data_IF_174605075047
#
_entry.id   IF_174605075047
#
_cell.length_a   1.000
_cell.length_b   1.000
_cell.length_c   1.000
_cell.angle_alpha   90.00
_cell.angle_beta   90.00
_cell.angle_gamma   90.00
#
_symmetry.space_group_name_H-M   'P 1'
#
loop_
_entity.id
_entity.type
_entity.pdbx_description
1 polymer ?
#
# COMPACT_ATOMS: atom_id res chain seq x y z
N UNK A 1 -32.53 42.35 1.37
CA UNK A 1 -33.40 41.53 1.15
C UNK A 1 -32.70 40.06 1.68
N UNK A 2 -32.48 39.36 3.17
CA UNK A 2 -32.18 38.24 3.41
C UNK A 2 -33.51 37.57 3.11
N UNK A 3 -33.18 36.06 2.84
CA UNK A 3 -33.61 35.08 3.31
C UNK A 3 -32.81 33.46 2.68
N UNK A 4 -32.23 32.94 3.98
CA UNK A 4 -31.83 31.61 3.71
C UNK A 4 -33.17 30.55 3.73
N UNK A 5 -32.72 29.23 3.00
CA UNK A 5 -33.63 28.29 4.14
C UNK A 5 -32.78 27.31 3.50
N UNK A 6 -32.31 26.53 4.03
CA UNK A 6 -31.20 25.21 4.49
C UNK A 6 -32.25 23.89 4.10
N UNK A 7 -32.03 22.74 3.57
CA UNK A 7 -32.80 21.54 3.51
C UNK A 7 -31.93 20.47 3.23
N UNK A 8 -31.43 19.64 4.23
CA UNK A 8 -30.84 18.18 4.68
C UNK A 8 -30.28 17.08 3.30
N UNK A 9 -28.81 16.96 3.60
CA UNK A 9 -29.04 15.94 4.55
C UNK A 9 -29.25 14.53 3.86
N UNK A 10 -28.35 13.59 3.85
CA UNK A 10 -28.28 12.61 3.75
C UNK A 10 -28.54 11.34 2.24
N UNK A 11 -27.80 10.54 1.55
CA UNK A 11 -27.82 8.86 1.66
C UNK A 11 -27.71 8.77 0.25
N UNK A 12 -26.52 8.31 -0.09
CA UNK A 12 -25.65 6.47 -0.60
C UNK A 12 -24.73 6.25 -0.32
N UNK A 13 -24.00 5.99 1.02
CA UNK A 13 -22.64 5.38 1.38
C UNK A 13 -23.30 3.53 1.12
N UNK A 14 -23.33 3.05 -0.05
CA UNK A 14 -23.63 1.77 -0.31
C UNK A 14 -22.98 1.20 -2.03
N UNK A 15 -21.33 0.92 -1.54
CA UNK A 15 -21.01 -0.23 -1.10
C UNK A 15 -19.83 -0.29 -0.60
N UNK A 16 -19.87 -0.43 0.56
CA UNK A 16 -18.20 -1.10 1.11
C UNK A 16 -18.80 -2.43 1.01
N UNK A 17 -17.95 -3.25 0.21
CA UNK A 17 -17.69 -4.98 0.07
C UNK A 17 -16.65 -5.26 0.71
N UNK A 18 -17.02 -5.42 2.02
CA UNK A 18 -16.07 -6.49 2.60
C UNK A 18 -14.07 -6.74 2.15
N UNK A 19 -13.55 -5.54 2.31
CA UNK A 19 -11.94 -6.49 2.64
C UNK A 19 -11.32 -5.74 3.74
N UNK A 20 -12.11 -6.23 4.96
CA UNK A 20 -11.69 -5.85 6.60
C UNK A 20 -11.51 -7.03 7.19
N UNK A 21 -10.36 -7.91 7.00
CA UNK A 21 -10.08 -8.77 8.63
C UNK A 21 -8.66 -9.05 7.91
N UNK A 22 -7.84 -8.37 8.36
CA UNK A 22 -6.15 -8.52 8.94
C UNK A 22 -6.27 -8.06 9.93
N UNK A 23 -6.71 -9.24 11.07
CA UNK A 23 -6.91 -8.89 12.05
C UNK A 23 -5.42 -9.08 12.66
N UNK A 24 -4.43 -8.42 13.20
CA UNK A 24 -3.56 -8.90 14.29
C UNK A 24 -4.48 -9.82 15.59
N UNK A 25 -4.25 -11.07 15.85
CA UNK A 25 -4.49 -12.49 16.44
C UNK A 25 -2.92 -12.49 17.62
N UNK A 26 -2.92 -11.30 18.43
CA UNK A 26 -2.61 -11.81 19.74
C UNK A 26 -2.84 -12.77 20.65
N UNK A 27 -2.09 -13.93 20.57
CA UNK A 27 -2.49 -15.23 20.95
C UNK A 27 -1.64 -15.51 22.05
N UNK A 28 -2.11 -15.21 23.47
CA UNK A 28 -1.17 -15.71 24.73
C UNK A 28 -1.79 -17.10 24.91
N UNK A 29 -0.31 -18.00 24.92
CA UNK A 29 -0.01 -18.81 25.92
C UNK A 29 0.09 -20.38 25.67
N UNK A 30 1.41 -20.74 25.77
CA UNK A 30 1.79 -21.90 26.62
C UNK A 30 2.26 -23.06 25.30
N UNK A 31 3.65 -23.76 25.10
CA UNK A 31 4.11 -24.67 25.45
C UNK A 31 3.81 -25.74 24.21
N UNK A 32 4.98 -25.78 23.44
CA UNK A 32 6.02 -27.14 23.08
C UNK A 32 6.51 -26.96 21.41
N UNK A 33 7.69 -27.25 21.72
CA UNK A 33 8.81 -28.01 20.97
C UNK A 33 8.69 -27.47 18.98
N UNK A 34 10.01 -26.33 19.08
CA UNK A 34 11.04 -26.68 17.98
C UNK A 34 10.46 -27.49 16.95
N UNK A 35 10.51 -25.99 15.89
CA UNK A 35 11.35 -25.81 14.43
C UNK A 35 11.19 -24.06 13.98
N UNK A 36 12.03 -23.52 13.83
CA UNK A 36 12.30 -22.24 13.13
C UNK A 36 11.71 -22.35 11.91
N UNK A 37 10.61 -21.91 11.79
CA UNK A 37 10.13 -21.36 10.24
C UNK A 37 9.30 -19.80 10.74
N UNK A 38 9.67 -18.82 10.20
CA UNK A 38 9.29 -17.37 10.02
C UNK A 38 7.48 -17.56 10.16
N UNK A 39 6.76 -16.46 10.91
CA UNK A 39 5.52 -16.44 11.21
C UNK A 39 5.18 -15.99 10.08
N UNK A 40 5.46 -16.40 8.83
CA UNK A 40 4.35 -15.98 7.46
C UNK A 40 2.62 -16.94 7.62
N UNK A 41 1.92 -16.18 7.64
CA UNK A 41 0.39 -16.44 8.10
C UNK A 41 0.15 -17.73 7.37
N UNK A 42 -0.27 -18.80 8.21
CA UNK A 42 -1.08 -19.95 7.94
C UNK A 42 -2.65 -19.54 7.24
N UNK A 43 -2.09 -18.94 5.93
CA UNK A 43 -3.29 -19.26 4.90
C UNK A 43 -4.17 -20.46 4.59
N UNK A 44 -5.23 -20.31 4.59
CA UNK A 44 -5.92 -21.80 4.39
C UNK A 44 -5.82 -22.02 2.57
N UNK A 45 -5.87 -23.43 2.74
CA UNK A 45 -6.28 -23.84 0.93
C UNK A 45 -7.13 -23.47 0.25
N UNK A 46 -8.42 -23.19 0.94
CA UNK A 46 -9.58 -22.48 0.18
C UNK A 46 -8.98 -20.81 0.05
N UNK A 47 -8.36 -20.44 0.93
CA UNK A 47 -8.34 -18.77 0.31
C UNK A 47 -7.04 -18.80 -0.69
N UNK A 48 -6.30 -19.54 -0.12
CA UNK A 48 -5.28 -19.43 -1.57
C UNK A 48 -6.12 -19.89 -2.83
N UNK A 49 -6.73 -20.79 -2.78
CA UNK A 49 -7.74 -21.56 -3.89
C UNK A 49 -8.79 -19.93 -4.48
N UNK A 50 -8.77 -19.52 -3.68
CA UNK A 50 -9.89 -18.11 -4.17
C UNK A 50 -8.61 -16.83 -4.99
N UNK A 51 -7.73 -16.68 -4.06
CA UNK A 51 -6.78 -15.81 -4.66
C UNK A 51 -5.98 -16.16 -6.04
N UNK A 52 -5.74 -17.35 -6.24
CA UNK A 52 -5.78 -17.52 -7.62
C UNK A 52 -6.65 -17.81 -8.48
N UNK A 53 -7.79 -17.36 -8.45
CA UNK A 53 -8.95 -17.27 -9.00
C UNK A 53 -9.51 -15.75 -9.27
N UNK A 54 -8.85 -14.87 -8.31
CA UNK A 54 -8.93 -13.22 -8.69
C UNK A 54 -7.57 -12.86 -9.47
N UNK A 55 -8.41 -12.05 -10.57
CA UNK A 55 -7.44 -11.62 -11.30
C UNK A 55 -6.90 -10.17 -11.08
N UNK A 56 -5.67 -10.13 -10.56
CA UNK A 56 -4.68 -8.77 -10.23
C UNK A 56 -4.33 -8.19 -11.28
N UNK A 57 -4.07 -6.77 -10.88
CA UNK A 57 -3.40 -5.72 -11.84
C UNK A 57 -1.85 -5.81 -12.04
N UNK A 58 -1.29 -6.96 -11.08
CA UNK A 58 0.26 -6.99 -11.02
C UNK A 58 0.48 -8.65 -10.67
N UNK A 59 1.53 -9.52 -10.99
CA UNK A 59 2.30 -10.74 -10.26
C UNK A 59 2.18 -10.77 -8.63
N UNK A 60 1.74 -11.54 -8.09
CA UNK A 60 1.80 -11.45 -6.78
C UNK A 60 2.65 -13.21 -6.49
N UNK A 61 2.76 -13.35 -5.40
CA UNK A 61 3.35 -15.23 -5.29
C UNK A 61 2.74 -16.19 -5.42
N UNK A 62 1.30 -15.93 -5.47
CA UNK A 62 -0.37 -16.55 -5.20
C UNK A 62 -0.70 -16.98 -6.53
N UNK A 63 -0.02 -15.85 -7.69
CA UNK A 63 -1.07 -16.09 -9.19
C UNK A 63 0.60 -15.98 -9.77
N UNK A 64 1.49 -15.68 -9.95
CA UNK A 64 3.23 -16.10 -10.67
C UNK A 64 4.37 -16.74 -9.59
N UNK A 65 3.77 -17.67 -8.89
CA UNK A 65 5.28 -18.43 -7.76
C UNK A 65 6.42 -18.27 -8.78
N UNK A 66 6.73 -18.87 -10.11
CA UNK A 66 8.07 -18.61 -10.46
C UNK A 66 8.58 -16.79 -11.19
N UNK A 67 7.99 -16.04 -10.27
CA UNK A 67 8.22 -14.83 -10.97
C UNK A 67 8.19 -14.04 -9.67
N UNK A 68 7.63 -14.22 -8.57
CA UNK A 68 7.73 -13.84 -7.32
C UNK A 68 7.82 -14.99 -6.26
N UNK A 69 8.50 -14.68 -5.21
CA UNK A 69 8.96 -15.48 -4.47
C UNK A 69 7.69 -15.18 -3.29
N UNK A 70 7.88 -15.75 -2.50
CA UNK A 70 7.12 -16.09 -1.13
C UNK A 70 8.07 -14.48 0.01
N UNK A 71 6.59 -13.31 0.11
CA UNK A 71 7.15 -12.32 0.89
C UNK A 71 8.09 -11.25 -0.17
N UNK A 72 8.50 -11.63 -1.62
CA UNK A 72 8.50 -10.16 -2.36
C UNK A 72 7.44 -9.86 -2.78
N UNK A 73 7.75 -8.55 -2.76
CA UNK A 73 6.84 -7.45 -3.49
C UNK A 73 6.34 -7.28 -5.00
N UNK A 74 7.90 -7.54 -5.43
CA UNK A 74 8.07 -7.50 -6.68
C UNK A 74 9.80 -7.77 -6.76
N UNK A 75 9.78 -8.51 -8.41
CA UNK A 75 10.86 -9.34 -8.48
C UNK A 75 12.59 -9.02 -7.53
N UNK A 76 13.16 -10.00 -6.58
CA UNK A 76 14.25 -9.89 -5.83
C UNK A 76 13.89 -8.53 -4.91
N UNK A 77 12.66 -7.90 -4.60
CA UNK A 77 12.67 -7.23 -3.47
C UNK A 77 11.45 -7.46 -2.65
N UNK A 78 12.10 -7.99 -1.21
CA UNK A 78 11.17 -8.00 -0.25
C UNK A 78 9.86 -6.93 0.15
N UNK A 79 8.56 -7.30 0.94
CA UNK A 79 7.90 -5.99 1.43
C UNK A 79 8.55 -5.16 2.65
N UNK A 80 9.39 -6.08 2.96
CA UNK A 80 9.78 -5.15 4.70
C UNK A 80 11.02 -4.31 3.87
N UNK A 81 12.07 -4.48 2.48
CA UNK A 81 12.34 -3.23 2.10
C UNK A 81 11.50 -1.70 1.65
N UNK A 82 10.56 -2.20 1.19
CA UNK A 82 9.71 -0.96 0.87
C UNK A 82 8.87 -0.48 2.47
N UNK A 83 8.87 -0.63 3.30
CA UNK A 83 8.44 -0.50 4.68
C UNK A 83 9.74 0.27 5.34
N UNK A 84 10.88 -0.27 4.98
CA UNK A 84 12.12 0.43 5.76
C UNK A 84 12.52 1.40 4.43
N UNK A 85 12.31 1.62 3.75
CA UNK A 85 12.78 2.74 2.71
C UNK A 85 11.33 3.79 3.24
N UNK A 86 10.03 3.80 3.33
CA UNK A 86 9.05 4.83 3.71
C UNK A 86 9.72 5.27 5.16
N UNK A 87 10.01 4.39 6.43
CA UNK A 87 10.03 4.52 7.56
C UNK A 87 11.66 5.43 7.48
N UNK A 88 12.34 5.33 6.52
CA UNK A 88 13.58 6.19 6.32
C UNK A 88 13.25 7.60 5.97
N UNK A 89 12.19 7.65 4.99
CA UNK A 89 11.87 8.74 4.34
C UNK A 89 11.20 10.13 5.55
N UNK A 90 10.16 8.78 6.47
CA UNK A 90 9.64 9.68 7.22
C UNK A 90 10.86 10.23 8.29
N UNK A 91 11.38 9.30 8.81
CA UNK A 91 12.48 9.63 9.99
C UNK A 91 13.52 11.03 9.30
N UNK A 92 13.89 10.83 8.29
CA UNK A 92 14.60 12.42 7.60
C UNK A 92 13.86 13.26 6.97
N UNK A 93 12.55 13.32 7.42
CA UNK A 93 11.62 14.68 7.22
C UNK A 93 11.88 15.18 8.62
N UNK A 94 11.33 14.34 9.67
CA UNK A 94 10.83 14.40 10.81
C UNK A 94 12.64 15.24 11.26
N UNK A 95 13.20 14.85 11.39
CA UNK A 95 15.06 15.30 11.39
C UNK A 95 14.99 17.00 11.14
N UNK A 96 14.84 16.90 9.76
CA UNK A 96 14.71 17.75 8.59
C UNK A 96 13.67 19.10 9.34
N UNK A 97 12.39 18.60 9.43
CA UNK A 97 11.59 19.66 10.43
C UNK A 97 11.89 20.06 11.87
N UNK A 98 13.20 19.26 12.63
CA UNK A 98 13.28 19.92 14.19
C UNK A 98 14.57 20.14 13.87
N UNK A 99 15.68 20.48 13.24
CA UNK A 99 16.48 20.94 12.51
C UNK A 99 16.20 22.46 12.16
N UNK A 100 14.85 22.68 11.57
CA UNK A 100 14.26 24.16 10.58
C UNK A 100 13.52 24.87 11.39
N UNK A 101 12.64 24.18 11.98
CA UNK A 101 11.14 25.11 12.34
C UNK A 101 11.34 25.69 13.82
N UNK A 102 10.93 27.20 14.28
CA UNK A 102 10.84 27.54 15.66
C UNK A 102 10.03 26.68 15.76
N UNK A 103 10.44 26.43 17.53
CA UNK A 103 9.44 25.41 18.74
C UNK A 103 8.15 25.80 18.28
N UNK A 104 7.27 26.69 18.00
CA UNK A 104 5.83 26.65 17.72
C UNK A 104 5.48 25.57 16.46
N UNK A 105 6.21 25.29 16.16
CA UNK A 105 5.64 24.22 14.83
C UNK A 105 6.00 22.66 15.10
N UNK A 106 6.86 22.57 16.15
CA UNK A 106 7.29 21.06 16.84
C UNK A 106 6.33 20.15 16.57
N UNK A 107 4.25 20.47 17.15
CA UNK A 107 4.16 19.20 17.34
C UNK A 107 3.17 18.86 16.16
N UNK A 108 3.24 19.82 14.65
CA UNK A 108 2.52 18.85 13.46
C UNK A 108 2.85 17.85 12.72
N UNK A 109 1.76 17.19 12.38
CA UNK A 109 1.92 15.57 11.86
C UNK A 109 2.71 16.14 10.78
N UNK A 110 3.36 15.42 9.99
CA UNK A 110 3.86 15.23 8.57
C UNK A 110 2.93 14.40 7.74
N UNK A 111 2.65 14.94 5.79
CA UNK A 111 1.91 13.93 5.46
C UNK A 111 2.71 14.48 3.93
N UNK A 112 3.08 13.18 3.67
CA UNK A 112 3.54 12.80 2.14
C UNK A 112 2.91 12.30 1.39
N UNK A 113 2.57 13.10 0.16
CA UNK A 113 1.67 12.72 -0.99
C UNK A 113 2.99 12.75 -2.54
N UNK A 114 2.91 11.31 -2.70
CA UNK A 114 3.40 10.81 -3.53
C UNK A 114 3.08 10.39 -5.07
N UNK A 115 2.64 11.09 -6.26
CA UNK A 115 1.50 10.72 -6.87
C UNK A 115 2.27 9.81 -7.74
N UNK A 116 1.50 8.97 -8.30
CA UNK A 116 1.96 7.76 -9.65
C UNK A 116 1.76 8.39 -11.17
N UNK A 117 2.68 8.15 -11.69
CA UNK A 117 2.73 8.46 -13.33
C UNK A 117 1.21 8.12 -14.26
N UNK A 118 1.30 8.95 -15.30
CA UNK A 118 0.10 8.79 -15.85
C UNK A 118 0.29 8.20 -17.23
N UNK A 119 -0.73 7.84 -18.15
CA UNK A 119 -0.62 7.39 -19.55
C UNK A 119 -0.53 8.53 -20.18
N UNK A 120 1.36 8.28 -21.11
CA UNK A 120 1.55 9.28 -21.97
C UNK A 120 0.99 8.74 -23.42
N UNK A 121 0.79 9.61 -24.26
CA UNK A 121 0.33 9.45 -25.40
C UNK A 121 1.04 10.56 -26.35
N UNK A 122 1.02 9.84 -27.61
CA UNK A 122 2.33 10.47 -28.95
C UNK A 122 1.03 10.57 -29.89
N UNK A 123 0.19 10.37 -29.52
CA UNK A 123 -1.14 10.86 -30.37
C UNK A 123 -2.62 10.66 -29.41
N UNK A 124 -3.64 10.89 -29.70
CA UNK A 124 -5.00 10.57 -29.09
C UNK A 124 -5.24 8.85 -29.25
N UNK A 125 -4.73 7.89 -29.90
CA UNK A 125 -4.96 7.25 -30.30
C UNK A 125 -3.70 6.04 -29.81
N UNK A 126 -2.07 6.56 -29.75
CA UNK A 126 -0.90 5.52 -29.60
C UNK A 126 -0.57 5.81 -28.48
N UNK A 127 -0.57 5.22 -27.38
CA UNK A 127 0.08 5.48 -26.20
C UNK A 127 1.53 5.07 -26.83
N UNK A 128 2.18 5.99 -25.08
CA UNK A 128 3.76 4.88 -24.97
C UNK A 128 3.84 4.32 -24.13
N UNK A 129 4.42 3.26 -24.21
CA UNK A 129 5.42 2.36 -22.83
C UNK A 129 5.25 3.15 -21.93
N UNK A 130 4.48 2.71 -21.07
CA UNK A 130 4.15 3.06 -19.42
C UNK A 130 5.25 2.74 -18.60
N UNK A 131 5.97 4.08 -17.90
CA UNK A 131 7.02 3.88 -17.33
C UNK A 131 6.65 4.82 -15.92
N UNK A 132 6.39 4.19 -14.76
CA UNK A 132 6.31 4.50 -13.43
C UNK A 132 6.72 5.69 -12.99
N UNK A 133 6.23 6.69 -12.09
CA UNK A 133 7.43 7.81 -11.25
C UNK A 133 8.36 7.07 -10.12
N UNK A 134 9.62 7.06 -10.59
CA UNK A 134 10.78 6.69 -9.84
C UNK A 134 10.79 6.78 -8.25
N UNK A 135 10.11 7.95 -8.03
CA UNK A 135 10.36 8.18 -6.40
C UNK A 135 8.97 7.31 -5.89
N UNK A 136 7.64 7.61 -6.73
CA UNK A 136 6.53 6.16 -6.40
C UNK A 136 6.63 4.96 -6.39
N UNK A 137 7.55 4.68 -7.40
CA UNK A 137 7.67 3.19 -7.59
C UNK A 137 8.78 2.72 -7.12
N UNK A 138 9.80 3.03 -6.19
CA UNK A 138 10.82 3.21 -5.17
C UNK A 138 10.20 2.78 -3.79
N UNK A 139 8.90 3.91 -3.46
CA UNK A 139 8.72 3.62 -1.99
C UNK A 139 7.09 2.36 -2.01
N UNK A 140 6.81 2.31 -3.17
CA UNK A 140 5.76 1.17 -3.00
C UNK A 140 5.69 0.17 -3.65
N UNK A 141 6.65 0.20 -5.02
CA UNK A 141 6.67 -1.21 -5.97
C UNK A 141 5.17 -1.49 -6.98
N UNK A 142 4.34 -0.47 -6.80
CA UNK A 142 3.69 -0.37 -7.69
C UNK A 142 3.68 0.21 -9.30
N UNK A 143 3.03 -0.19 -10.19
CA UNK A 143 3.40 -0.15 -11.33
C UNK A 143 1.90 0.26 -12.24
N UNK A 144 0.55 0.33 -11.44
CA UNK A 144 -0.50 0.78 -12.43
C UNK A 144 -0.39 2.19 -12.03
N UNK A 145 -1.23 2.96 -13.15
CA UNK A 145 -1.15 4.10 -13.53
C UNK A 145 -2.48 4.45 -12.78
N UNK A 146 -1.87 5.77 -12.39
CA UNK A 146 -3.37 7.14 -11.92
C UNK A 146 -4.06 6.63 -10.47
N UNK A 147 -2.91 6.07 -9.73
CA UNK A 147 -3.49 6.18 -8.27
C UNK A 147 -2.51 7.46 -7.23
#
# INVERSE_FOLDING_TARGET
>A
MSIFKNARRTHLIKTLGKFDHIALLSSSSSSASSSDAPAAATLSRSFLQTLRSETFGQPTYVTHPHLINEGELVIGQNVETFRERRLRLMSGIQKYAEDHKAEQQMNKSNLVIVPSASKKYMSDKIPYVFRQNSDFYYLSGCLEPDS
#
